data_IF_736291033002
#
_entry.id   IF_736291033002
#
_cell.length_a   1.000
_cell.length_b   1.000
_cell.length_c   1.000
_cell.angle_alpha   90.00
_cell.angle_beta   90.00
_cell.angle_gamma   90.00
#
_symmetry.space_group_name_H-M   'P 1'
#
loop_
_entity.id
_entity.type
_entity.pdbx_description
1 polymer ?
#
# COMPACT_ATOMS: atom_id res chain seq x y z
N UNK A 1 -11.22 1.01 -5.75
CA UNK A 1 -12.00 0.15 -6.78
C UNK A 1 -12.39 -0.99 -6.02
N UNK A 2 -13.34 -1.46 -5.74
CA UNK A 2 -13.24 -2.80 -4.87
C UNK A 2 -13.33 -4.33 -6.05
N UNK A 3 -11.92 -5.09 -5.83
CA UNK A 3 -11.65 -6.14 -6.74
C UNK A 3 -11.38 -7.19 -5.95
N UNK A 4 -11.80 -8.36 -6.00
CA UNK A 4 -10.82 -9.67 -5.96
C UNK A 4 -9.60 -10.23 -6.49
N UNK A 5 -8.83 -10.21 -5.71
CA UNK A 5 -7.24 -10.70 -6.41
C UNK A 5 -7.44 -12.33 -6.63
N UNK A 6 -7.21 -12.60 -8.20
CA UNK A 6 -6.95 -13.39 -8.30
C UNK A 6 -5.73 -14.23 -8.23
N UNK A 7 -4.26 -13.63 -8.37
CA UNK A 7 -2.91 -14.06 -9.06
C UNK A 7 -2.16 -12.93 -8.65
N UNK A 8 -1.01 -13.27 -8.49
CA UNK A 8 -0.01 -12.20 -7.79
C UNK A 8 1.21 -12.59 -8.17
N UNK A 9 2.17 -12.04 -9.35
CA UNK A 9 3.30 -12.54 -9.79
C UNK A 9 4.29 -11.52 -9.58
N UNK A 10 5.44 -12.14 -9.04
CA UNK A 10 6.60 -11.33 -8.92
C UNK A 10 7.60 -11.61 -10.35
N UNK A 11 8.06 -10.14 -10.62
CA UNK A 11 9.18 -9.75 -12.25
C UNK A 11 10.13 -9.18 -11.27
N UNK A 12 11.20 -9.12 -12.39
CA UNK A 12 12.21 -8.59 -12.19
C UNK A 12 12.32 -7.27 -13.23
N UNK A 13 12.26 -5.93 -13.08
CA UNK A 13 12.32 -4.76 -13.81
C UNK A 13 13.86 -4.64 -13.58
N UNK A 14 14.05 -3.19 -14.45
CA UNK A 14 14.75 -2.63 -14.77
C UNK A 14 15.55 -1.57 -13.45
N UNK A 15 14.46 -1.17 -12.97
CA UNK A 15 14.55 -0.76 -11.84
C UNK A 15 14.43 -1.55 -9.88
N UNK A 16 14.46 -2.70 -10.27
CA UNK A 16 13.92 -3.34 -9.35
C UNK A 16 12.80 -3.98 -9.80
N UNK A 17 12.49 -5.22 -8.13
CA UNK A 17 11.19 -5.91 -8.29
C UNK A 17 9.87 -5.24 -8.69
N UNK A 18 9.10 -5.92 -9.23
CA UNK A 18 7.55 -5.13 -9.64
C UNK A 18 6.27 -6.47 -9.38
N UNK A 19 5.51 -6.24 -9.05
CA UNK A 19 4.36 -7.15 -8.86
C UNK A 19 3.23 -6.93 -9.95
N UNK A 20 3.05 -7.97 -10.62
CA UNK A 20 1.79 -8.55 -11.40
C UNK A 20 0.39 -8.68 -10.45
N UNK A 21 -0.54 -8.36 -10.46
CA UNK A 21 -1.86 -8.27 -9.66
C UNK A 21 -2.61 -8.67 -10.55
N UNK A 22 -3.26 -9.89 -11.13
CA UNK A 22 -4.62 -9.89 -11.64
C UNK A 22 -5.81 -10.29 -10.78
N UNK A 23 -6.75 -9.23 -11.28
CA UNK A 23 -7.85 -9.12 -10.60
C UNK A 23 -8.73 -10.47 -11.16
N UNK A 24 -9.80 -10.88 -10.87
CA UNK A 24 -11.06 -11.83 -10.83
C UNK A 24 -11.97 -10.87 -11.86
N UNK A 25 -12.08 -11.08 -13.06
CA UNK A 25 -13.28 -10.60 -14.27
C UNK A 25 -12.14 -9.01 -14.83
N UNK A 26 -10.75 -9.27 -14.42
CA UNK A 26 -9.77 -8.11 -15.75
C UNK A 26 -9.00 -9.14 -16.26
N UNK A 27 -9.53 -8.28 -17.49
CA UNK A 27 -8.21 -9.37 -19.05
C UNK A 27 -7.03 -8.22 -18.26
N UNK A 28 -6.67 -7.24 -17.93
CA UNK A 28 -5.67 -6.69 -17.65
C UNK A 28 -4.96 -6.59 -16.28
N UNK A 29 -3.54 -6.65 -16.18
CA UNK A 29 -3.02 -6.91 -14.62
C UNK A 29 -2.84 -5.70 -14.01
N UNK A 30 -3.22 -5.34 -12.91
CA UNK A 30 -2.35 -4.19 -12.23
C UNK A 30 -0.83 -3.96 -11.66
N UNK A 31 -0.37 -3.08 -11.87
CA UNK A 31 1.60 -2.94 -11.60
C UNK A 31 1.47 -2.43 -10.08
N UNK A 32 2.24 -3.30 -9.48
CA UNK A 32 3.11 -2.74 -8.25
C UNK A 32 4.33 -2.95 -8.03
N UNK A 33 4.84 -1.80 -7.50
CA UNK A 33 6.67 -1.71 -7.42
C UNK A 33 6.70 -1.45 -6.22
N UNK A 34 5.62 -1.38 -4.92
CA UNK A 34 6.33 -1.21 -3.87
C UNK A 34 6.30 -2.38 -3.31
N UNK A 35 7.93 -2.93 -2.43
CA UNK A 35 8.66 -3.80 -1.87
C UNK A 35 8.05 -4.59 -0.66
N UNK A 36 7.08 -3.43 0.04
CA UNK A 36 5.98 -3.72 0.94
C UNK A 36 4.79 -4.30 0.66
N UNK A 37 3.88 -3.64 -0.23
CA UNK A 37 2.63 -4.06 -0.68
C UNK A 37 2.35 -5.18 -1.40
N UNK A 38 3.31 -5.70 -2.42
CA UNK A 38 3.41 -6.39 -3.35
C UNK A 38 3.51 -7.79 -2.64
N UNK A 39 4.53 -7.76 -1.54
CA UNK A 39 4.72 -9.07 -1.16
C UNK A 39 3.05 -9.51 -0.39
N UNK A 40 2.31 -8.79 0.05
CA UNK A 40 1.53 -8.68 1.20
C UNK A 40 0.10 -9.12 0.78
N UNK A 41 -0.13 -8.66 -0.49
CA UNK A 41 -1.29 -9.16 -1.55
C UNK A 41 -1.50 -10.64 -1.87
N UNK A 42 -2.48 -11.01 -0.97
CA UNK A 42 -3.13 -12.91 -1.04
C UNK A 42 -3.78 -12.87 -2.31
N UNK A 43 -3.98 -13.83 -2.77
CA UNK A 43 -4.90 -14.07 -3.77
C UNK A 43 -6.06 -14.63 -3.38
N UNK A 44 -7.25 -14.67 -3.84
CA UNK A 44 -8.65 -15.30 -3.25
C UNK A 44 -9.36 -13.97 -2.32
N UNK A 45 -8.25 -12.91 -1.98
CA UNK A 45 -9.13 -12.03 -1.20
C UNK A 45 -9.34 -10.69 -1.86
N UNK A 46 -10.52 -10.49 -1.33
CA UNK A 46 -11.10 -8.85 -1.97
C UNK A 46 -10.54 -7.70 -1.36
N UNK A 47 -9.74 -7.19 -1.93
CA UNK A 47 -9.25 -5.70 -1.66
C UNK A 47 -10.14 -4.21 -2.18
N UNK A 48 -9.94 -3.49 -1.37
CA UNK A 48 -10.28 -2.15 -1.71
C UNK A 48 -8.70 -1.43 -2.40
N UNK A 49 -8.88 -1.16 -3.64
CA UNK A 49 -7.65 -0.55 -4.12
C UNK A 49 -7.49 0.82 -4.87
N UNK A 50 -6.44 1.69 -4.76
CA UNK A 50 -6.35 2.92 -5.12
C UNK A 50 -5.88 2.66 -6.27
N UNK A 51 -6.28 2.90 -7.64
CA UNK A 51 -5.42 2.73 -8.90
C UNK A 51 -4.88 4.16 -9.50
N UNK A 52 -3.64 4.36 -10.07
CA UNK A 52 -3.60 5.72 -10.86
C UNK A 52 -3.50 5.09 -12.51
N UNK A 53 -4.53 5.37 -13.01
CA UNK A 53 -4.61 5.23 -14.46
C UNK A 53 -4.22 6.25 -15.30
N UNK A 54 -3.61 7.29 -15.23
CA UNK A 54 -2.79 8.18 -15.34
C UNK A 54 -1.33 7.90 -16.67
N UNK A 55 -1.05 6.21 -16.69
CA UNK A 55 0.00 6.17 -17.31
C UNK A 55 -0.91 5.02 -17.62
N UNK A 56 0.49 4.62 -18.97
CA UNK A 56 0.44 3.40 -19.89
C UNK A 56 0.33 2.14 -19.60
N UNK A 57 0.33 2.06 -17.50
CA UNK A 57 -0.02 0.87 -16.88
C UNK A 57 -0.49 1.44 -15.88
N UNK A 58 -1.90 0.75 -15.35
CA UNK A 58 -2.46 1.06 -14.27
C UNK A 58 -1.28 0.50 -12.88
N UNK A 59 -1.38 1.14 -12.20
CA UNK A 59 -0.65 0.97 -11.06
C UNK A 59 -1.49 1.40 -9.47
N UNK A 60 -1.36 -0.02 -8.86
CA UNK A 60 -1.66 -0.16 -7.02
C UNK A 60 -0.79 1.01 -6.53
N UNK A 61 -1.91 1.91 -5.86
CA UNK A 61 -0.91 2.86 -4.92
C UNK A 61 -1.08 2.60 -3.44
N UNK A 62 -2.55 2.22 -3.28
CA UNK A 62 -2.75 1.75 -1.78
C UNK A 62 -3.85 0.59 -2.09
N UNK A 63 -4.12 -0.15 -1.64
CA UNK A 63 -4.96 -1.42 -0.61
C UNK A 63 -5.41 -1.33 0.46
N UNK A 64 -6.12 -2.20 0.33
CA UNK A 64 -6.64 -2.42 1.83
C UNK A 64 -7.94 -3.39 1.73
N UNK A 65 -7.62 -4.88 2.61
CA UNK A 65 -8.43 -5.68 2.29
C UNK A 65 -9.29 -5.57 3.43
N UNK A 66 -10.65 -6.43 2.65
CA UNK A 66 -12.14 -5.81 3.00
C UNK A 66 -12.28 -7.24 3.69
N UNK A 67 -12.66 -7.40 4.91
CA UNK A 67 -13.06 -8.10 5.42
C UNK A 67 -14.28 -9.06 5.42
N UNK A 68 -14.28 -9.80 4.57
CA UNK A 68 -15.88 -9.67 3.36
C UNK A 68 -16.48 -10.89 4.85
N UNK A 69 -17.79 -9.67 5.56
CA UNK A 69 -18.52 -10.56 6.64
C UNK A 69 -19.23 -11.86 6.18
N UNK A 70 -18.97 -12.73 5.68
CA UNK A 70 -19.04 -14.20 5.32
C UNK A 70 -17.83 -15.07 4.87
N UNK A 71 -17.92 -15.49 6.89
CA UNK A 71 -16.76 -16.25 7.06
C UNK A 71 -15.91 -17.42 5.76
N UNK A 72 -14.34 -17.37 5.72
CA UNK A 72 -13.91 -18.28 5.71
C UNK A 72 -12.81 -18.66 6.42
N UNK A 73 -12.26 -19.85 7.02
CA UNK A 73 -11.59 -19.56 8.30
C UNK A 73 -10.42 -19.03 8.02
N UNK A 74 -9.54 -18.55 9.07
CA UNK A 74 -8.24 -18.18 8.92
C UNK A 74 -7.13 -19.43 8.82
N UNK A 75 -6.04 -19.26 8.06
CA UNK A 75 -5.31 -20.16 8.16
C UNK A 75 -4.68 -20.05 9.28
N UNK A 76 -4.72 -20.98 10.75
CA UNK A 76 -4.28 -21.03 11.23
C UNK A 76 -2.79 -20.71 11.56
N UNK A 77 -2.07 -20.13 11.81
CA UNK A 77 -0.91 -20.21 13.17
C UNK A 77 -1.03 -19.40 14.17
N UNK A 78 -1.26 -20.09 14.85
CA UNK A 78 -0.82 -19.94 16.58
C UNK A 78 -0.31 -18.82 17.27
N UNK A 79 -0.96 -18.57 18.15
CA UNK A 79 -0.39 -18.20 19.56
C UNK A 79 0.16 -16.28 19.41
N UNK A 80 -0.25 -15.33 20.80
CA UNK A 80 0.95 -14.86 20.54
C UNK A 80 -0.04 -13.58 20.45
N UNK A 81 -0.35 -12.74 21.70
CA UNK A 81 -1.56 -11.17 21.76
C UNK A 81 -0.32 -10.32 21.39
N UNK A 82 -0.61 -10.07 20.16
CA UNK A 82 -0.30 -8.74 19.58
C UNK A 82 -1.19 -7.62 19.68
N UNK A 83 -0.38 -6.44 19.92
CA UNK A 83 -0.80 -5.46 20.64
C UNK A 83 -1.54 -4.92 19.52
N UNK A 84 -2.91 -4.05 19.97
CA UNK A 84 -3.53 -2.97 18.84
C UNK A 84 -2.69 -2.30 18.27
N UNK A 85 -2.19 -2.20 17.23
CA UNK A 85 -1.54 -1.02 16.76
C UNK A 85 -2.42 -0.16 15.84
N UNK A 86 -3.28 0.98 16.43
CA UNK A 86 -3.55 1.76 15.61
C UNK A 86 -2.90 2.36 14.81
N UNK A 87 -2.35 2.40 13.69
CA UNK A 87 -1.58 3.31 13.19
C UNK A 87 -2.34 4.15 11.74
N UNK A 88 -2.24 5.23 12.69
CA UNK A 88 -3.02 6.52 12.14
C UNK A 88 -1.95 6.80 10.79
N UNK A 89 -2.43 7.06 9.56
CA UNK A 89 -2.02 7.68 8.68
C UNK A 89 -2.26 9.14 8.31
N UNK A 90 -1.43 10.00 8.85
CA UNK A 90 -1.04 11.24 8.53
C UNK A 90 -0.83 11.41 7.13
N UNK A 91 -1.70 12.13 6.59
CA UNK A 91 -1.52 12.12 4.90
C UNK A 91 -0.54 13.73 5.39
N UNK A 92 0.69 13.30 5.15
CA UNK A 92 1.31 14.67 5.48
C UNK A 92 1.36 15.23 3.95
N UNK A 93 0.65 16.79 3.83
CA UNK A 93 1.12 17.52 2.94
C UNK A 93 2.28 18.15 2.65
N UNK A 94 3.14 17.50 1.71
CA UNK A 94 4.44 17.93 1.77
C UNK A 94 5.05 19.30 1.61
N UNK A 95 3.69 20.24 1.53
CA UNK A 95 4.20 21.85 1.71
C UNK A 95 3.94 22.29 3.24
N UNK A 96 2.76 21.57 3.90
CA UNK A 96 3.27 21.75 5.42
C UNK A 96 4.16 21.22 5.68
N UNK A 97 4.72 20.18 5.79
CA UNK A 97 5.88 19.45 6.35
C UNK A 97 6.80 20.11 5.88
N UNK A 98 7.30 21.18 4.85
CA UNK A 98 8.35 22.23 3.99
C UNK A 98 8.34 23.03 4.70
N UNK A 99 6.95 24.02 5.26
CA UNK A 99 6.91 25.27 6.03
C UNK A 99 7.21 24.90 7.50
N UNK A 100 7.01 23.60 7.93
CA UNK A 100 7.29 23.59 9.42
C UNK A 100 9.12 23.11 9.53
N UNK A 101 9.78 22.75 8.59
CA UNK A 101 11.09 22.44 8.36
C UNK A 101 11.70 23.80 8.44
N UNK A 102 11.76 24.34 7.80
CA UNK A 102 11.77 25.85 7.40
C UNK A 102 11.75 26.79 8.93
N UNK A 103 10.35 26.69 9.65
CA UNK A 103 10.18 27.39 10.24
C UNK A 103 11.34 26.72 11.54
N UNK A 104 11.91 25.29 11.62
CA UNK A 104 12.52 24.55 12.77
C UNK A 104 13.69 25.23 12.39
N UNK A 105 14.44 25.32 10.82
CA UNK A 105 15.47 25.81 10.80
C UNK A 105 16.01 27.48 10.97
N UNK A 106 14.61 28.05 11.07
CA UNK A 106 14.59 29.55 11.12
C UNK A 106 14.86 29.69 12.48
N UNK A 107 14.26 29.04 13.73
CA UNK A 107 14.27 28.93 15.16
C UNK A 107 15.92 28.69 15.91
N UNK A 108 16.44 27.50 15.07
CA UNK A 108 17.68 27.37 15.54
C UNK A 108 18.58 27.81 15.04
N UNK A 109 18.51 28.58 13.84
CA UNK A 109 19.43 29.64 13.48
C UNK A 109 19.60 30.97 14.56
N UNK A 110 18.39 31.27 15.21
CA UNK A 110 18.13 32.36 16.30
C UNK A 110 18.76 31.72 17.75
N UNK A 111 18.72 30.26 17.52
CA UNK A 111 19.40 29.87 19.02
C UNK A 111 20.62 30.13 19.00
N UNK A 112 21.28 29.53 18.06
CA UNK A 112 22.97 30.00 17.51
C UNK A 112 23.15 31.34 17.36
N UNK A 113 22.52 32.36 17.66
CA UNK A 113 23.47 33.45 17.57
C UNK A 113 23.31 34.13 18.85
#
# INVERSE_FOLDING_TARGET
MLATVKKVEERQGRSGPYWLISLEGEERPLYCWDRKLGPAILPGQLYELEVDSSGRFPKVKALRLVASANGLAPGEKGEGEAPVTVRLVLTLDVEALQEAVDLLAELLRKARG
#
